data_IF_353694284997
#
_entry.id   IF_353694284997
#
_cell.length_a   1.000
_cell.length_b   1.000
_cell.length_c   1.000
_cell.angle_alpha   90.00
_cell.angle_beta   90.00
_cell.angle_gamma   90.00
#
_symmetry.space_group_name_H-M   'P 1'
#
loop_
_entity.id
_entity.type
_entity.pdbx_description
1 polymer ?
#
# COMPACT_ATOMS: atom_id res chain seq x y z
N UNK A 1 11.92 -12.86 21.10
CA UNK A 1 11.76 -13.42 20.10
C UNK A 1 12.38 -12.60 18.90
N UNK A 2 13.49 -12.89 18.58
CA UNK A 2 13.72 -12.27 17.23
C UNK A 2 13.01 -12.89 16.14
N UNK A 3 12.16 -11.86 15.60
CA UNK A 3 12.01 -12.35 14.52
C UNK A 3 12.75 -12.21 13.49
N UNK A 4 12.71 -13.43 12.53
CA UNK A 4 13.71 -13.83 11.72
C UNK A 4 12.80 -12.60 10.50
N UNK A 5 13.09 -12.29 10.27
CA UNK A 5 12.07 -12.08 8.43
C UNK A 5 12.97 -13.20 7.70
N UNK A 6 12.00 -13.56 6.97
CA UNK A 6 12.53 -15.04 6.01
C UNK A 6 12.07 -13.77 4.44
N UNK A 7 13.00 -13.68 3.76
CA UNK A 7 13.13 -13.23 2.32
C UNK A 7 12.02 -14.33 1.45
N UNK A 8 11.41 -13.36 0.69
CA UNK A 8 10.69 -14.05 -0.07
C UNK A 8 11.26 -14.09 -1.62
N UNK A 9 11.47 -15.36 -2.10
CA UNK A 9 12.12 -15.79 -3.36
C UNK A 9 11.36 -15.85 -4.32
N UNK A 10 11.39 -14.83 -5.26
CA UNK A 10 10.20 -14.97 -6.53
C UNK A 10 10.81 -15.77 -7.32
N UNK A 11 9.88 -16.68 -8.10
CA UNK A 11 10.03 -17.79 -9.12
C UNK A 11 9.20 -17.96 -10.08
N UNK A 12 9.86 -18.36 -11.36
CA UNK A 12 9.07 -18.48 -12.58
C UNK A 12 7.84 -19.65 -11.81
N UNK A 13 6.95 -20.21 -12.86
CA UNK A 13 6.34 -20.75 -12.35
C UNK A 13 6.49 -22.89 -12.98
N UNK A 14 7.65 -22.56 -13.74
CA UNK A 14 8.58 -24.01 -14.32
C UNK A 14 9.55 -23.72 -12.67
N UNK A 15 10.14 -23.29 -11.98
CA UNK A 15 11.21 -23.03 -10.74
C UNK A 15 10.59 -23.38 -9.72
N UNK A 16 8.96 -22.70 -9.67
CA UNK A 16 8.29 -22.99 -9.00
C UNK A 16 7.48 -24.42 -8.50
N UNK A 17 6.77 -25.32 -9.56
CA UNK A 17 6.95 -26.49 -9.76
C UNK A 17 7.55 -27.62 -9.43
N UNK A 18 9.20 -26.98 -10.31
CA UNK A 18 10.27 -27.94 -9.56
C UNK A 18 10.70 -28.42 -8.45
N UNK A 19 10.70 -27.02 -7.51
CA UNK A 19 10.41 -26.85 -5.96
C UNK A 19 9.77 -27.57 -5.47
N UNK A 20 8.30 -27.89 -5.91
CA UNK A 20 7.29 -28.52 -5.57
C UNK A 20 7.82 -30.71 -5.69
N UNK A 21 8.13 -30.71 -6.43
CA UNK A 21 8.88 -31.80 -6.80
C UNK A 21 9.99 -32.08 -5.73
N UNK A 22 11.11 -31.21 -5.99
CA UNK A 22 12.10 -31.50 -4.75
C UNK A 22 11.64 -31.83 -3.81
N UNK A 23 10.41 -30.75 -3.26
CA UNK A 23 10.44 -30.65 -1.47
C UNK A 23 9.37 -31.95 -1.13
N UNK A 24 8.53 -32.54 -2.27
CA UNK A 24 8.01 -34.06 -2.08
C UNK A 24 8.69 -35.06 -2.23
N UNK A 25 9.93 -34.94 -2.56
CA UNK A 25 10.68 -36.29 -2.93
C UNK A 25 11.47 -36.50 -1.81
N UNK A 26 11.70 -35.25 -0.81
CA UNK A 26 12.60 -34.89 0.24
C UNK A 26 11.74 -34.76 1.33
N UNK A 27 10.44 -35.35 1.51
CA UNK A 27 9.67 -35.81 2.81
C UNK A 27 9.85 -34.24 3.27
N UNK A 28 9.40 -33.20 2.66
CA UNK A 28 9.56 -31.68 3.49
C UNK A 28 8.36 -31.42 3.52
N UNK A 29 7.90 -31.02 4.64
CA UNK A 29 6.01 -29.75 4.75
C UNK A 29 6.07 -28.92 4.15
N UNK A 30 5.31 -29.09 2.86
CA UNK A 30 4.58 -27.26 2.07
C UNK A 30 3.45 -27.29 2.41
N UNK A 31 3.57 -25.42 2.43
CA UNK A 31 1.95 -24.86 2.73
C UNK A 31 2.24 -24.17 1.18
N UNK A 32 0.76 -24.12 0.96
CA UNK A 32 1.13 -23.81 -0.18
C UNK A 32 -0.55 -22.37 -0.34
N UNK A 33 -0.30 -21.06 -0.14
CA UNK A 33 -1.54 -20.17 0.19
C UNK A 33 -1.43 -19.70 -1.63
N UNK A 34 -2.99 -19.41 -2.03
CA UNK A 34 -3.24 -19.04 -3.14
C UNK A 34 -4.22 -17.50 -3.69
N UNK A 35 -4.10 -17.21 -3.99
CA UNK A 35 -5.00 -16.02 -4.89
C UNK A 35 -5.02 -15.90 -6.51
N UNK A 36 -5.59 -15.31 -7.02
CA UNK A 36 -6.24 -15.42 -8.50
C UNK A 36 -5.18 -14.80 -9.13
N UNK A 37 -4.05 -14.29 -8.20
CA UNK A 37 -2.65 -13.30 -9.40
C UNK A 37 -1.86 -13.66 -8.62
N UNK A 38 -1.48 -14.66 -7.30
CA UNK A 38 -0.31 -15.28 -6.94
C UNK A 38 -0.60 -16.52 -6.13
N UNK A 39 1.01 -17.19 -6.37
CA UNK A 39 1.22 -18.36 -5.56
C UNK A 39 2.01 -18.02 -4.39
N UNK A 40 1.88 -18.27 -3.13
CA UNK A 40 2.95 -18.76 -2.37
C UNK A 40 2.92 -19.49 -1.75
N UNK A 41 4.11 -20.17 -1.62
CA UNK A 41 4.81 -21.29 -0.96
C UNK A 41 5.39 -21.28 0.27
N UNK A 42 5.31 -22.24 1.43
CA UNK A 42 6.25 -22.56 2.29
C UNK A 42 7.09 -23.51 2.16
N UNK A 43 8.31 -24.10 2.32
CA UNK A 43 9.09 -25.04 2.82
C UNK A 43 9.24 -25.09 4.24
N UNK A 44 9.03 -26.21 4.57
CA UNK A 44 9.66 -26.36 6.25
C UNK A 44 10.54 -27.42 6.34
N UNK A 45 11.47 -27.45 6.40
CA UNK A 45 12.58 -28.73 6.74
C UNK A 45 13.27 -28.36 8.61
N UNK A 46 13.04 -29.38 9.25
CA UNK A 46 13.25 -28.92 10.75
C UNK A 46 12.86 -27.78 11.22
N UNK A 47 13.60 -26.84 11.41
CA UNK A 47 13.63 -25.35 12.00
C UNK A 47 13.75 -24.65 11.18
N UNK A 48 14.03 -25.05 9.66
CA UNK A 48 14.15 -23.94 8.11
C UNK A 48 13.27 -23.60 7.86
N UNK A 49 12.85 -22.83 7.42
CA UNK A 49 11.49 -22.11 6.41
C UNK A 49 12.02 -21.30 5.65
N UNK A 50 11.83 -21.82 4.09
CA UNK A 50 11.96 -21.22 2.76
C UNK A 50 10.46 -20.51 2.47
N UNK A 51 10.70 -19.54 2.13
CA UNK A 51 9.02 -18.59 1.51
C UNK A 51 9.60 -18.56 -0.35
N UNK A 52 8.38 -18.98 -1.07
CA UNK A 52 8.06 -18.74 -2.08
C UNK A 52 7.24 -17.76 -2.76
N UNK A 53 7.30 -17.46 -3.89
CA UNK A 53 6.03 -16.84 -4.39
C UNK A 53 5.99 -16.96 -6.09
N UNK A 54 5.00 -17.04 -6.57
CA UNK A 54 5.12 -16.78 -8.07
C UNK A 54 3.90 -15.45 -8.86
N UNK A 55 4.27 -15.21 -9.47
CA UNK A 55 2.96 -14.32 -9.88
C UNK A 55 2.23 -14.74 -11.23
N UNK A 56 1.31 -15.21 -11.30
CA UNK A 56 0.19 -15.79 -11.81
C UNK A 56 -0.27 -14.83 -12.80
N UNK A 57 0.01 -13.81 -13.69
CA UNK A 57 -0.34 -12.79 -14.70
C UNK A 57 0.72 -12.60 -15.52
N UNK A 58 2.11 -12.32 -15.05
CA UNK A 58 3.38 -11.97 -15.62
C UNK A 58 3.86 -13.06 -15.67
N UNK A 59 3.92 -14.10 -15.12
CA UNK A 59 4.92 -15.70 -14.63
C UNK A 59 6.42 -15.15 -14.63
N UNK A 60 7.05 -13.98 -13.84
CA UNK A 60 7.62 -13.48 -13.86
C UNK A 60 7.81 -12.80 -12.37
N UNK A 61 9.02 -13.05 -11.70
CA UNK A 61 9.83 -11.91 -10.82
C UNK A 61 9.32 -10.34 -11.19
N UNK A 62 8.09 -9.82 -10.15
CA UNK A 62 7.77 -8.63 -10.18
C UNK A 62 8.82 -7.56 -10.08
N UNK A 63 8.61 -6.51 -11.04
CA UNK A 63 10.19 -6.09 -11.06
C UNK A 63 10.31 -5.04 -9.99
N UNK A 64 9.80 -4.14 -9.58
CA UNK A 64 9.84 -3.09 -8.60
C UNK A 64 8.81 -3.00 -7.16
N UNK A 65 8.43 -4.42 -7.11
CA UNK A 65 7.46 -4.20 -5.68
C UNK A 65 8.06 -4.51 -4.38
N UNK A 66 9.52 -4.71 -4.76
CA UNK A 66 10.59 -5.22 -3.58
C UNK A 66 11.84 -4.53 -3.05
N UNK A 67 11.31 -4.24 -1.63
CA UNK A 67 12.53 -3.31 -0.88
C UNK A 67 13.53 -3.99 -1.30
N UNK A 68 13.69 -5.31 -1.15
CA UNK A 68 15.01 -5.91 -1.40
C UNK A 68 16.14 -5.92 -2.40
N UNK A 69 14.98 -5.53 -4.09
CA UNK A 69 15.77 -5.07 -5.16
C UNK A 69 16.28 -3.66 -5.09
N UNK A 70 15.34 -3.02 -4.43
CA UNK A 70 15.54 -1.28 -4.69
C UNK A 70 17.27 -1.58 -3.67
N UNK A 71 17.17 -1.63 -2.32
CA UNK A 71 18.47 -2.22 -1.73
C UNK A 71 19.48 -2.82 -2.22
N UNK A 72 19.16 -3.63 -3.27
CA UNK A 72 20.13 -4.44 -3.90
C UNK A 72 20.76 -3.67 -4.77
N UNK A 73 20.06 -2.73 -5.67
CA UNK A 73 20.06 -1.47 -6.57
C UNK A 73 21.27 -0.89 -5.77
N UNK A 74 21.57 -0.61 -4.57
CA UNK A 74 22.33 0.52 -3.46
C UNK A 74 23.09 -0.48 -3.01
N UNK A 75 23.22 -1.47 -2.89
CA UNK A 75 24.32 -2.34 -1.98
C UNK A 75 25.78 -2.03 -1.96
N UNK A 76 26.58 -1.27 -3.46
CA UNK A 76 27.69 -0.27 -3.91
C UNK A 76 27.67 0.55 -3.35
N UNK A 77 26.89 1.57 -2.93
CA UNK A 77 26.97 2.69 -2.52
C UNK A 77 26.25 3.69 -1.26
N UNK A 78 25.51 3.00 -0.35
CA UNK A 78 24.71 3.46 0.22
C UNK A 78 24.02 2.28 1.69
N UNK A 79 24.46 2.49 2.50
CA UNK A 79 24.66 1.97 3.44
C UNK A 79 23.02 1.31 3.99
N UNK A 80 23.29 -0.64 4.00
CA UNK A 80 22.24 -1.15 3.76
C UNK A 80 21.12 -0.71 4.47
N UNK A 81 20.02 -0.74 4.35
CA UNK A 81 18.48 -0.54 4.97
C UNK A 81 18.20 -1.78 5.34
N UNK A 82 19.02 -2.55 5.98
CA UNK A 82 18.19 -3.89 6.94
C UNK A 82 17.44 -3.54 7.72
N UNK A 83 15.96 -4.36 7.54
CA UNK A 83 14.97 -4.31 8.14
C UNK A 83 14.93 -4.21 9.64
N UNK A 84 16.15 -3.83 9.96
CA UNK A 84 16.61 -3.26 10.99
C UNK A 84 16.34 -1.51 11.62
N UNK A 85 16.89 -1.14 10.04
CA UNK A 85 17.44 0.06 10.02
C UNK A 85 16.41 1.20 10.18
N UNK A 86 15.47 0.88 9.38
CA UNK A 86 13.79 1.76 10.03
C UNK A 86 13.40 1.41 11.31
N UNK A 87 14.10 0.49 11.92
CA UNK A 87 13.48 0.56 13.26
C UNK A 87 14.12 1.04 14.37
N UNK A 88 15.38 1.39 14.27
CA UNK A 88 16.66 2.15 15.03
C UNK A 88 16.39 4.08 14.92
N UNK A 89 15.51 4.03 13.59
CA UNK A 89 15.29 5.73 13.16
C UNK A 89 13.89 6.03 13.43
N UNK A 90 12.84 5.16 13.75
CA UNK A 90 12.03 4.86 13.85
C UNK A 90 11.49 4.62 15.46
N UNK A 91 12.38 4.93 15.74
CA UNK A 91 12.18 4.65 17.78
C UNK A 91 10.61 5.48 18.19
N UNK A 92 9.84 4.64 17.23
CA UNK A 92 8.35 4.67 17.49
C UNK A 92 8.09 4.18 18.92
N UNK A 93 7.51 4.31 19.72
CA UNK A 93 7.57 3.80 21.28
C UNK A 93 6.72 2.69 20.98
N UNK A 94 7.08 1.31 21.52
CA UNK A 94 6.43 0.19 21.30
C UNK A 94 5.35 -0.06 22.38
N UNK A 95 4.14 -0.03 22.13
CA UNK A 95 2.65 0.19 22.72
C UNK A 95 2.51 -1.17 23.09
N UNK A 96 2.93 -1.62 24.28
CA UNK A 96 2.24 -2.50 24.89
C UNK A 96 1.25 -2.50 26.07
N UNK A 97 -0.02 -2.61 25.74
CA UNK A 97 -1.24 -2.47 26.77
C UNK A 97 -1.08 -3.35 27.84
N UNK A 98 -1.22 -2.27 28.64
CA UNK A 98 -0.88 -3.51 30.43
C UNK A 98 -2.58 -3.60 30.54
N UNK A 99 -2.26 -5.31 30.84
CA UNK A 99 -3.84 -6.07 31.16
C UNK A 99 -4.40 -6.36 30.11
N UNK A 100 -4.51 -5.67 28.72
CA UNK A 100 -5.32 -6.07 27.65
C UNK A 100 -4.21 -6.47 27.02
N UNK A 101 -3.82 -7.54 27.17
CA UNK A 101 -3.16 -8.40 26.14
C UNK A 101 -3.70 -9.18 24.93
N UNK A 102 -5.12 -9.24 25.05
CA UNK A 102 -6.11 -10.01 24.56
C UNK A 102 -6.56 -9.31 23.13
N UNK A 103 -6.85 -7.93 23.55
CA UNK A 103 -7.37 -6.69 22.25
C UNK A 103 -6.10 -6.71 21.22
N UNK A 104 -6.77 -7.85 19.90
CA UNK A 104 -6.14 -7.77 18.70
C UNK A 104 -6.42 -6.53 17.52
N UNK A 105 -5.48 -5.50 18.31
CA UNK A 105 -5.96 -3.93 17.35
C UNK A 105 -4.87 -4.67 15.67
N UNK A 106 -4.71 -5.61 14.77
CA UNK A 106 -3.55 -5.83 13.89
C UNK A 106 -4.60 -5.92 12.80
N UNK A 107 -6.14 -5.87 13.19
CA UNK A 107 -7.55 -6.29 12.09
C UNK A 107 -8.08 -4.62 11.79
N UNK A 108 -7.66 -3.81 12.93
CA UNK A 108 -7.75 -2.24 12.66
C UNK A 108 -7.31 -1.57 11.25
N UNK A 109 -7.37 -1.64 10.07
CA UNK A 109 -6.70 -1.10 9.07
C UNK A 109 -7.87 -0.62 8.16
N UNK A 110 -8.29 0.85 8.59
CA UNK A 110 -9.34 1.89 8.21
C UNK A 110 -9.15 1.68 7.12
N UNK A 111 -8.06 1.36 6.28
CA UNK A 111 -8.40 1.32 4.65
C UNK A 111 -8.19 2.62 3.87
N UNK A 112 -7.47 2.29 2.65
CA UNK A 112 -7.22 4.08 2.24
C UNK A 112 -8.62 4.43 1.86
N UNK A 113 -8.35 5.76 1.60
CA UNK A 113 -9.87 6.65 1.01
C UNK A 113 -10.17 6.11 -0.18
N UNK A 114 -11.07 6.05 -0.77
CA UNK A 114 -11.39 5.72 -2.45
C UNK A 114 -12.64 6.83 -2.32
N UNK A 115 -12.80 7.25 -4.02
CA UNK A 115 -13.86 8.20 -4.52
C UNK A 115 -14.14 7.64 -5.91
N UNK A 116 -15.39 7.23 -6.23
CA UNK A 116 -15.63 7.22 -7.46
C UNK A 116 -16.91 7.96 -8.61
N UNK A 117 -17.18 8.80 -8.74
CA UNK A 117 -18.36 9.32 -9.17
C UNK A 117 -18.94 8.17 -10.42
N UNK A 118 -20.05 7.21 -9.79
CA UNK A 118 -20.50 6.52 -10.71
C UNK A 118 -21.16 6.71 -12.09
N UNK A 119 -21.26 8.69 -11.92
CA UNK A 119 -22.07 9.00 -13.73
C UNK A 119 -20.84 8.97 -14.75
N UNK A 120 -19.80 8.69 -14.31
CA UNK A 120 -18.57 9.06 -15.06
C UNK A 120 -18.14 7.33 -15.75
N UNK A 121 -18.88 6.84 -14.62
CA UNK A 121 -18.04 5.36 -14.95
C UNK A 121 -18.11 4.84 -16.41
N UNK A 122 -16.89 4.45 -16.74
CA UNK A 122 -16.90 3.63 -18.42
C UNK A 122 -16.68 5.10 -19.21
N UNK A 123 -16.90 6.46 -18.65
CA UNK A 123 -16.89 7.20 -19.89
C UNK A 123 -15.20 7.53 -20.20
N UNK A 124 -15.08 8.29 -21.36
CA UNK A 124 -13.77 8.58 -22.16
C UNK A 124 -13.95 9.93 -21.91
N UNK A 125 -12.71 10.95 -20.46
CA UNK A 125 -13.04 12.29 -20.38
C UNK A 125 -12.10 12.76 -20.47
N UNK A 126 -12.10 14.37 -20.74
CA UNK A 126 -10.66 15.07 -20.40
C UNK A 126 -10.59 15.67 -19.09
N UNK A 127 -9.41 15.02 -18.40
CA UNK A 127 -9.60 15.22 -16.85
C UNK A 127 -8.12 15.85 -16.47
N UNK A 128 -8.24 16.36 -15.46
CA UNK A 128 -6.87 16.69 -14.89
C UNK A 128 -6.44 15.83 -13.70
N UNK A 129 -5.52 15.32 -13.19
CA UNK A 129 -5.22 14.45 -12.13
C UNK A 129 -4.36 15.31 -11.26
N UNK A 130 -4.47 15.47 -9.81
CA UNK A 130 -3.74 16.04 -8.97
C UNK A 130 -3.51 14.97 -7.73
N UNK A 131 -1.85 14.64 -7.66
CA UNK A 131 -1.61 13.59 -6.23
C UNK A 131 -0.26 14.50 -5.53
N UNK A 132 -1.04 14.08 -4.17
CA UNK A 132 -0.35 14.92 -3.25
C UNK A 132 0.94 14.18 -2.67
N UNK A 133 1.90 15.80 -2.42
CA UNK A 133 3.34 15.47 -2.50
C UNK A 133 3.46 14.37 -0.66
N UNK A 134 3.49 13.44 -1.02
CA UNK A 134 3.92 12.67 0.13
C UNK A 134 3.14 12.64 1.15
N UNK A 135 1.50 12.15 0.89
CA UNK A 135 0.73 12.04 1.49
C UNK A 135 0.76 11.80 2.75
N UNK A 136 1.31 10.55 2.98
CA UNK A 136 1.47 9.99 4.66
C UNK A 136 2.16 10.16 5.15
N UNK A 137 3.38 11.01 4.54
CA UNK A 137 4.52 11.70 6.03
C UNK A 137 3.95 12.73 5.98
N UNK A 138 3.34 13.53 4.97
CA UNK A 138 2.27 14.66 5.37
C UNK A 138 1.33 14.40 6.73
N UNK A 139 0.40 13.55 6.73
CA UNK A 139 -0.31 13.13 7.68
C UNK A 139 0.45 12.26 9.01
N UNK A 140 1.82 12.40 9.00
CA UNK A 140 2.72 12.09 9.89
C UNK A 140 3.36 13.22 10.72
N UNK A 141 3.30 14.22 10.06
CA UNK A 141 3.65 15.36 10.30
C UNK A 141 2.35 15.92 11.33
N UNK A 142 0.98 15.67 11.29
CA UNK A 142 0.42 16.03 12.52
C UNK A 142 0.51 15.34 13.78
N UNK A 143 -0.41 16.26 15.09
CA UNK A 143 -0.45 15.50 16.22
C UNK A 143 -0.74 14.36 16.18
N UNK A 144 0.08 13.34 16.98
CA UNK A 144 -0.15 11.92 17.39
C UNK A 144 -0.70 11.95 18.49
N UNK A 145 -1.10 10.24 18.78
CA UNK A 145 -1.34 10.15 20.35
C UNK A 145 -0.63 9.77 21.24
N UNK A 146 0.03 10.12 22.73
CA UNK A 146 0.88 9.95 23.53
C UNK A 146 0.23 8.39 24.06
N UNK A 147 1.27 7.57 23.36
CA UNK A 147 0.99 6.18 23.71
C UNK A 147 1.33 5.34 24.38
N UNK A 148 2.30 6.09 25.51
CA UNK A 148 2.68 5.78 26.52
C UNK A 148 1.88 6.31 27.97
N UNK A 149 0.77 7.22 27.57
CA UNK A 149 0.10 7.44 29.08
C UNK A 149 -1.72 7.33 28.08
N UNK A 150 -2.13 5.43 28.41
CA UNK A 150 -3.52 6.11 27.42
C UNK A 150 -4.15 6.08 28.71
N UNK A 151 -5.56 6.45 28.54
CA UNK A 151 -6.48 6.21 28.93
C UNK A 151 -7.73 5.50 28.96
N UNK A 152 -8.48 4.41 29.21
CA UNK A 152 -9.14 3.15 29.28
C UNK A 152 -10.50 3.66 29.54
N UNK A 153 -11.43 2.66 28.62
CA UNK A 153 -12.87 2.87 29.02
C UNK A 153 -13.49 4.60 29.68
N UNK A 154 -13.01 5.35 29.02
CA UNK A 154 -13.39 6.44 29.51
C UNK A 154 -13.63 7.56 28.00
N UNK A 155 -14.43 8.46 28.58
CA UNK A 155 -14.88 9.76 27.88
C UNK A 155 -13.20 10.80 26.91
N UNK A 156 -13.66 10.91 25.99
CA UNK A 156 -12.45 11.72 25.25
C UNK A 156 -12.85 13.15 25.57
N UNK A 157 -12.10 13.46 25.88
CA UNK A 157 -11.69 15.16 26.88
C UNK A 157 -10.98 16.20 25.46
N UNK A 158 -10.74 17.41 25.93
CA UNK A 158 -10.14 18.68 25.19
C UNK A 158 -8.85 17.97 24.81
N UNK A 159 -8.54 17.83 23.51
CA UNK A 159 -7.17 17.57 23.04
C UNK A 159 -6.52 16.27 22.85
N UNK A 160 -7.66 15.51 23.22
CA UNK A 160 -7.50 13.72 23.40
C UNK A 160 -8.24 13.23 22.08
N UNK A 161 -7.58 12.22 21.64
CA UNK A 161 -8.24 11.33 21.00
C UNK A 161 -8.75 9.79 21.63
N UNK A 162 -9.94 9.33 20.65
CA UNK A 162 -10.11 7.47 21.78
C UNK A 162 -10.17 6.78 20.24
N UNK A 163 -10.32 5.38 20.81
CA UNK A 163 -10.11 4.80 19.57
C UNK A 163 -11.77 3.07 20.18
N UNK A 164 -12.26 2.71 19.37
CA UNK A 164 -12.86 1.83 19.86
C UNK A 164 -12.43 0.54 18.79
N UNK A 165 -12.60 -0.49 19.64
CA UNK A 165 -12.19 -1.89 19.29
C UNK A 165 -12.97 -2.48 18.68
N UNK A 166 -14.25 -1.91 18.58
CA UNK A 166 -15.38 -3.09 17.51
C UNK A 166 -15.99 -1.86 16.50
N UNK A 167 -15.42 -0.98 16.30
CA UNK A 167 -15.48 0.38 14.91
C UNK A 167 -14.19 0.35 14.46
N UNK A 168 -14.09 -0.37 13.43
CA UNK A 168 -13.25 -0.60 12.43
C UNK A 168 -13.09 1.06 11.84
N UNK A 169 -11.85 1.53 11.94
CA UNK A 169 -11.91 2.87 10.80
C UNK A 169 -11.44 3.99 11.44
N UNK A 170 -12.29 4.45 12.53
CA UNK A 170 -11.99 6.00 12.59
C UNK A 170 -11.50 6.24 14.22
N UNK A 171 -11.06 7.26 14.48
CA UNK A 171 -10.54 7.15 15.80
C UNK A 171 -12.09 8.15 16.20
N UNK A 172 -12.27 8.30 17.30
CA UNK A 172 -13.07 8.91 18.16
C UNK A 172 -12.89 9.92 18.10
N UNK A 173 -13.64 11.33 17.13
CA UNK A 173 -13.52 12.56 17.29
C UNK A 173 -13.96 13.61 17.79
N UNK A 174 -13.93 14.45 18.99
CA UNK A 174 -14.46 15.27 19.72
C UNK A 174 -14.83 14.74 21.03
N UNK A 175 -15.27 15.68 22.06
CA UNK A 175 -15.45 15.79 23.44
C UNK A 175 -16.85 15.09 23.97
N UNK A 176 -16.85 14.28 24.56
CA UNK A 176 -18.12 13.73 25.42
C UNK A 176 -17.99 12.47 24.59
N UNK A 177 -17.37 11.79 23.76
CA UNK A 177 -17.40 10.45 23.10
C UNK A 177 -16.67 9.08 24.31
N UNK A 178 -17.55 8.44 24.40
CA UNK A 178 -17.02 6.97 25.01
C UNK A 178 -15.83 6.37 23.75
N UNK A 179 -14.82 6.21 24.62
CA UNK A 179 -13.96 5.42 23.86
C UNK A 179 -13.28 4.07 24.60
N UNK A 180 -13.00 3.12 23.97
CA UNK A 180 -12.25 1.67 25.16
C UNK A 180 -10.64 2.46 25.12
N UNK A 181 -10.10 3.14 24.37
CA UNK A 181 -8.73 3.87 24.55
C UNK A 181 -9.01 5.46 24.54
N UNK A 182 -7.97 6.14 25.16
CA UNK A 182 -7.88 7.54 24.71
C UNK A 182 -6.70 7.85 24.99
N UNK A 183 -6.30 8.75 24.18
CA UNK A 183 -5.04 9.14 24.18
C UNK A 183 -4.90 10.82 24.24
N UNK A 184 -4.07 11.48 24.86
CA UNK A 184 -3.65 12.71 25.12
C UNK A 184 -2.98 12.79 23.28
N UNK A 185 -3.00 13.89 22.50
CA UNK A 185 -2.85 14.53 21.13
C UNK A 185 -1.19 15.41 22.00
N UNK A 186 -0.46 14.80 20.87
CA UNK A 186 1.00 15.61 21.52
C UNK A 186 1.87 15.79 20.13
N UNK A 187 3.05 16.57 19.88
CA UNK A 187 3.56 16.55 18.63
C UNK A 187 3.73 15.81 17.94
N UNK A 188 4.06 15.26 16.50
CA UNK A 188 3.99 14.29 15.69
C UNK A 188 6.20 13.45 16.34
N UNK A 189 6.50 12.99 16.94
CA UNK A 189 7.68 12.16 16.89
C UNK A 189 8.36 11.90 15.68
N UNK A 190 7.19 12.29 14.88
CA UNK A 190 8.11 12.13 13.49
C UNK A 190 8.75 12.58 12.46
N UNK A 191 8.56 14.34 13.01
CA UNK A 191 8.32 15.42 12.43
C UNK A 191 9.83 15.79 11.76
N UNK A 192 11.26 15.85 12.74
CA UNK A 192 12.34 15.72 12.39
C UNK A 192 12.99 15.10 11.03
N UNK A 193 12.67 13.23 11.41
CA UNK A 193 12.36 12.57 10.82
C UNK A 193 11.97 12.66 9.13
N UNK A 194 10.77 12.88 8.92
CA UNK A 194 10.17 12.97 8.11
C UNK A 194 10.86 14.55 7.52
N UNK A 195 11.07 15.58 7.71
CA UNK A 195 12.01 16.78 7.16
C UNK A 195 13.56 15.86 7.08
N UNK A 196 14.17 15.56 7.53
CA UNK A 196 15.23 15.38 7.27
C UNK A 196 15.08 14.35 5.44
N UNK A 197 14.25 13.21 5.22
CA UNK A 197 14.46 12.26 4.06
C UNK A 197 13.30 13.38 2.97
N UNK A 198 12.29 13.92 3.29
CA UNK A 198 11.97 14.34 2.54
C UNK A 198 13.09 15.80 2.23
N UNK A 199 13.42 16.30 2.50
CA UNK A 199 14.57 17.68 1.88
C UNK A 199 16.07 17.01 1.34
N UNK A 200 16.07 15.46 1.81
CA UNK A 200 17.37 14.62 0.46
C UNK A 200 16.62 14.31 -0.29
N UNK A 201 15.54 13.76 -0.61
CA UNK A 201 14.48 13.49 -1.24
C UNK A 201 14.12 15.36 -2.76
N UNK A 202 14.20 16.20 -2.31
CA UNK A 202 13.85 17.36 -3.22
C UNK A 202 15.47 17.64 -3.51
N UNK A 203 16.72 17.59 -2.84
CA UNK A 203 17.94 17.61 -3.48
C UNK A 203 18.56 16.79 -4.73
N UNK A 204 17.87 15.85 -4.56
CA UNK A 204 18.36 14.65 -5.58
C UNK A 204 17.17 15.11 -6.81
N UNK A 205 17.76 15.30 -8.35
CA UNK A 205 17.41 15.00 -9.40
C UNK A 205 16.06 14.01 -9.31
N UNK A 206 15.23 14.00 -9.90
CA UNK A 206 13.92 13.46 -10.19
C UNK A 206 14.08 11.82 -10.47
N UNK A 207 15.27 11.47 -11.87
CA UNK A 207 15.16 10.00 -12.09
C UNK A 207 16.54 9.70 -11.33
N UNK A 208 16.95 10.14 -9.91
CA UNK A 208 17.85 10.12 -8.91
C UNK A 208 17.85 8.44 -8.86
N UNK A 209 18.49 7.63 -8.27
CA UNK A 209 18.37 6.09 -7.31
C UNK A 209 18.15 6.66 -5.98
N UNK A 210 18.61 7.67 -5.68
CA UNK A 210 18.96 7.81 -4.12
C UNK A 210 17.70 8.83 -3.80
N UNK A 211 16.75 9.94 -4.73
CA UNK A 211 15.64 10.36 -4.95
C UNK A 211 14.45 8.91 -4.62
N UNK A 212 14.96 8.00 -5.62
CA UNK A 212 13.85 6.67 -4.94
C UNK A 212 14.08 6.33 -3.49
N UNK A 213 15.09 5.82 -2.99
CA UNK A 213 15.62 5.32 -2.15
C UNK A 213 14.94 6.67 -1.21
N UNK A 214 15.20 7.78 -0.68
CA UNK A 214 14.30 8.61 0.49
C UNK A 214 12.96 8.29 0.21
N UNK A 215 12.39 8.16 -0.94
CA UNK A 215 11.21 8.49 -1.47
C UNK A 215 10.42 6.52 -0.67
N UNK A 216 11.14 6.19 -0.89
CA UNK A 216 10.94 4.81 -0.56
C UNK A 216 11.24 4.72 1.29
N UNK A 217 12.14 5.35 1.94
CA UNK A 217 11.99 5.39 2.84
C UNK A 217 10.88 6.22 3.52
N UNK A 218 10.42 6.94 2.95
CA UNK A 218 9.36 7.78 3.55
C UNK A 218 7.36 7.41 3.55
N UNK A 219 7.47 6.23 2.48
CA UNK A 219 6.71 5.43 2.40
C UNK A 219 6.83 4.08 3.11
N UNK A 220 7.48 3.53 3.25
CA UNK A 220 8.11 2.53 4.80
C UNK A 220 7.74 2.71 5.84
N UNK A 221 8.17 3.96 6.45
CA UNK A 221 7.73 4.90 7.58
C UNK A 221 6.36 4.21 8.15
N UNK A 222 5.67 5.02 7.10
CA UNK A 222 3.93 4.94 7.64
C UNK A 222 3.51 3.51 7.34
N UNK A 223 3.95 2.73 6.52
CA UNK A 223 3.77 1.11 6.09
C UNK A 223 4.17 0.19 7.70
N UNK A 224 5.65 0.40 7.92
CA UNK A 224 5.75 -0.36 9.22
C UNK A 224 4.98 0.22 10.63
N UNK A 225 4.09 1.45 10.97
CA UNK A 225 3.50 1.91 12.34
C UNK A 225 2.46 0.75 12.00
N UNK A 226 1.99 0.37 11.21
CA UNK A 226 0.97 -1.06 11.67
C UNK A 226 1.76 -1.84 12.26
N UNK A 227 2.93 -2.05 12.41
CA UNK A 227 3.86 -3.60 13.47
C UNK A 227 3.85 -3.02 14.84
N UNK A 228 4.17 -1.62 14.72
CA UNK A 228 5.22 -0.71 15.66
C UNK A 228 4.14 -0.26 16.59
N UNK A 229 3.14 0.56 15.82
CA UNK A 229 2.44 1.53 16.31
C UNK A 229 1.06 2.06 15.86
N UNK A 230 -0.08 0.78 15.73
CA UNK A 230 -1.19 0.32 15.09
C UNK A 230 -2.18 2.74 15.28
N UNK A 231 -2.07 3.04 16.40
CA UNK A 231 -2.84 4.14 16.71
C UNK A 231 -2.50 5.11 16.24
N UNK A 232 -0.57 4.97 16.04
CA UNK A 232 -0.58 5.96 15.02
C UNK A 232 -0.69 5.83 13.65
N UNK A 233 -0.24 4.63 13.13
CA UNK A 233 -1.32 4.27 11.70
C UNK A 233 -2.64 4.26 11.34
N UNK A 234 -3.38 4.19 12.23
CA UNK A 234 -4.52 4.96 12.29
C UNK A 234 -5.23 5.81 12.01
N UNK A 235 -4.32 7.09 13.18
CA UNK A 235 -3.95 8.26 12.47
C UNK A 235 -3.29 8.73 11.77
N UNK A 236 -2.66 8.33 10.84
CA UNK A 236 -2.12 8.73 9.51
C UNK A 236 -2.68 8.52 8.94
N UNK A 237 -4.01 7.85 8.70
CA UNK A 237 -4.39 7.39 7.96
C UNK A 237 -5.89 8.09 7.84
N UNK A 238 -6.11 8.49 8.81
CA UNK A 238 -7.30 9.09 9.35
C UNK A 238 -7.18 10.93 8.60
N UNK A 239 -6.04 10.72 8.74
CA UNK A 239 -5.56 12.15 8.62
C UNK A 239 -5.56 12.53 6.94
N UNK A 240 -4.91 11.46 6.47
CA UNK A 240 -4.75 11.89 4.72
C UNK A 240 -6.25 11.61 4.41
N UNK A 241 -7.41 10.80 4.66
CA UNK A 241 -8.46 10.92 4.38
C UNK A 241 -9.24 12.10 4.55
N UNK A 242 -9.14 12.69 5.65
CA UNK A 242 -10.06 13.64 6.39
C UNK A 242 -9.21 14.98 5.00
N UNK A 243 -7.96 15.15 5.08
CA UNK A 243 -7.08 16.13 4.57
C UNK A 243 -7.65 15.87 2.61
N UNK A 244 -7.38 14.78 1.87
CA UNK A 244 -8.24 15.07 0.74
C UNK A 244 -9.48 14.87 0.31
N UNK A 245 -10.21 14.55 1.81
CA UNK A 245 -12.30 14.51 1.26
C UNK A 245 -12.50 16.18 1.24
N UNK A 246 -11.47 16.91 1.59
CA UNK A 246 -11.95 18.27 1.88
C UNK A 246 -11.92 18.80 0.41
N UNK A 247 -11.26 18.52 -0.61
CA UNK A 247 -11.19 18.36 -1.73
C UNK A 247 -12.24 18.13 -2.82
N UNK A 248 -13.12 17.02 -2.48
CA UNK A 248 -14.13 16.62 -3.21
C UNK A 248 -15.02 17.28 -3.33
N UNK A 249 -15.27 17.61 -4.85
CA UNK A 249 -16.46 18.13 -5.50
C UNK A 249 -17.31 17.80 -6.69
N UNK A 250 -17.71 18.49 -7.02
CA UNK A 250 -18.98 17.60 -8.22
C UNK A 250 -18.42 17.27 -9.18
N UNK A 251 -17.17 18.31 -9.68
CA UNK A 251 -15.93 17.98 -10.65
C UNK A 251 -14.88 16.58 -10.80
N UNK A 252 -14.92 16.06 -9.26
CA UNK A 252 -14.30 14.65 -9.14
C UNK A 252 -14.96 13.69 -9.62
N UNK A 253 -14.16 13.10 -9.93
CA UNK A 253 -14.71 12.39 -11.07
C UNK A 253 -13.57 10.87 -10.45
N UNK A 254 -12.61 10.97 -9.84
CA UNK A 254 -11.89 9.64 -9.33
C UNK A 254 -11.32 10.23 -8.16
N UNK A 255 -11.00 9.60 -7.48
CA UNK A 255 -9.78 10.00 -5.90
C UNK A 255 -9.33 8.36 -5.04
N UNK A 256 -8.57 8.27 -5.40
CA UNK A 256 -7.61 7.23 -4.68
C UNK A 256 -6.43 7.45 -3.83
N UNK A 257 -6.62 7.45 -2.51
CA UNK A 257 -5.54 7.50 -1.48
C UNK A 257 -5.20 8.94 -1.20
N UNK A 258 -4.44 9.24 -2.02
CA UNK A 258 -3.52 10.56 -2.73
C UNK A 258 -3.60 11.41 -3.85
N UNK A 259 -4.64 10.84 -4.38
CA UNK A 259 -4.64 11.31 -6.11
C UNK A 259 -6.81 11.97 -6.29
N UNK A 260 -6.79 12.66 -7.07
CA UNK A 260 -7.63 13.81 -7.06
C UNK A 260 -7.72 13.73 -8.66
N UNK A 261 -8.56 12.87 -9.46
CA UNK A 261 -9.41 13.45 -10.97
C UNK A 261 -10.47 14.06 -11.07
N UNK A 262 -10.21 15.53 -11.95
CA UNK A 262 -11.43 16.22 -11.80
C UNK A 262 -11.56 16.62 -13.44
N UNK A 263 -12.67 16.89 -13.67
CA UNK A 263 -13.12 17.49 -15.16
C UNK A 263 -12.92 18.81 -15.58
N UNK A 264 -12.62 19.80 -14.42
CA UNK A 264 -12.34 21.02 -14.73
C UNK A 264 -10.58 20.95 -13.94
N UNK A 265 -9.77 21.89 -14.45
CA UNK A 265 -8.83 22.34 -14.06
C UNK A 265 -9.32 23.25 -12.35
N UNK A 266 -8.53 22.67 -11.03
CA UNK A 266 -8.60 23.35 -9.87
C UNK A 266 -7.73 24.32 -9.67
N UNK A 267 -8.66 25.59 -9.12
CA UNK A 267 -7.51 26.76 -8.54
C UNK A 267 -7.26 26.78 -7.43
N UNK A 268 -8.26 26.04 -6.65
CA UNK A 268 -8.50 25.91 -5.22
C UNK A 268 -7.42 25.05 -4.54
N UNK A 269 -6.73 23.92 -4.87
CA UNK A 269 -5.36 23.25 -4.62
C UNK A 269 -4.45 23.86 -4.69
N UNK A 270 -4.05 23.91 -3.06
CA UNK A 270 -2.26 24.49 -3.14
C UNK A 270 -1.52 23.80 -3.77
N UNK A 271 -0.98 24.48 -4.73
CA UNK A 271 -0.25 23.45 -5.87
C UNK A 271 1.11 23.91 -5.82
N UNK A 272 2.17 23.17 -5.00
CA UNK A 272 3.60 23.43 -5.36
C UNK A 272 4.44 22.03 -5.02
N UNK A 273 5.40 22.29 -4.63
CA UNK A 273 6.49 21.20 -4.08
C UNK A 273 6.57 20.59 -2.72
N UNK A 274 5.96 21.49 -1.54
CA UNK A 274 5.89 21.42 -0.57
C UNK A 274 5.28 19.76 -0.19
N UNK A 275 5.79 19.19 0.70
CA UNK A 275 5.06 18.11 1.44
C UNK A 275 3.53 18.51 1.92
N UNK A 276 2.54 17.74 1.46
CA UNK A 276 1.58 18.00 1.68
C UNK A 276 0.40 18.84 0.58
N UNK A 277 1.06 19.68 -0.33
CA UNK A 277 0.66 20.27 -1.18
C UNK A 277 0.41 19.32 -2.45
N UNK A 278 -0.87 19.87 -3.29
CA UNK A 278 -0.69 18.72 -4.35
C UNK A 278 0.17 19.52 -5.93
N UNK A 279 0.83 18.44 -6.47
CA UNK A 279 1.07 18.19 -7.89
C UNK A 279 0.82 18.12 -9.31
N UNK A 280 0.16 18.28 -9.92
CA UNK A 280 -0.16 18.29 -11.55
C UNK A 280 0.33 17.55 -12.28
N UNK A 281 0.00 16.15 -12.15
CA UNK A 281 0.62 15.04 -13.31
C UNK A 281 -0.58 14.72 -14.37
N UNK A 282 -1.67 14.87 -14.80
CA UNK A 282 -2.31 14.97 -15.82
C UNK A 282 -2.82 16.47 -16.02
N UNK A 283 -2.69 17.01 -17.30
CA UNK A 283 -3.83 18.51 -17.77
C UNK A 283 -4.05 18.03 -19.35
N UNK A 284 -5.38 17.70 -19.11
CA UNK A 284 -6.60 17.56 -19.98
C UNK A 284 -6.31 16.64 -20.96
N UNK A 285 -5.50 15.44 -19.83
CA UNK A 285 -5.73 14.14 -20.56
C UNK A 285 -6.94 13.07 -20.88
N UNK A 286 -7.20 12.41 -21.14
CA UNK A 286 -7.81 11.54 -21.52
C UNK A 286 -8.23 10.52 -20.59
N UNK A 287 -8.77 10.41 -19.34
CA UNK A 287 -9.23 9.49 -18.08
C UNK A 287 -10.60 8.55 -18.74
N UNK A 288 -10.34 7.13 -18.00
CA UNK A 288 -11.71 5.97 -17.98
C UNK A 288 -11.42 5.53 -16.71
N UNK A 289 -12.38 5.25 -16.02
CA UNK A 289 -12.38 4.53 -14.81
C UNK A 289 -13.48 2.93 -15.25
N UNK A 290 -13.08 2.06 -14.50
CA UNK A 290 -14.10 1.16 -13.67
C UNK A 290 -14.29 0.88 -12.89
N UNK A 291 -13.55 0.89 -12.09
CA UNK A 291 -13.96 1.04 -10.15
C UNK A 291 -12.56 1.39 -9.78
N UNK A 292 -12.74 1.53 -8.09
CA UNK A 292 -11.30 1.92 -7.61
C UNK A 292 -10.04 0.70 -8.02
N UNK A 293 -8.67 1.75 -8.19
CA UNK A 293 -7.83 0.88 -8.68
C UNK A 293 -7.95 0.32 -10.01
N UNK A 294 -8.71 0.64 -10.64
CA UNK A 294 -9.07 -0.07 -12.40
C UNK A 294 -9.03 1.59 -13.17
N UNK A 295 -8.00 1.75 -13.78
CA UNK A 295 -8.21 2.63 -14.24
C UNK A 295 -7.44 3.47 -15.52
N UNK A 296 -7.75 3.96 -16.84
CA UNK A 296 -6.41 3.83 -18.14
C UNK A 296 -6.67 6.00 -18.09
N UNK A 297 -5.30 6.14 -18.44
CA UNK A 297 -5.24 7.54 -19.12
C UNK A 297 -4.49 7.29 -19.82
N UNK A 298 -4.95 7.85 -21.11
CA UNK A 298 -4.64 8.06 -22.32
C UNK A 298 -4.65 6.27 -23.14
N UNK A 299 -3.60 5.92 -23.48
CA UNK A 299 -3.43 4.53 -23.51
C UNK A 299 -3.06 3.75 -22.37
N UNK A 300 -2.79 4.12 -21.61
CA UNK A 300 -1.67 3.37 -20.86
C UNK A 300 -3.49 3.19 -19.04
N UNK A 301 -3.12 1.51 -19.21
CA UNK A 301 -4.31 0.82 -18.53
C UNK A 301 -3.20 0.71 -17.14
N UNK A 302 -4.45 1.57 -16.03
CA UNK A 302 -3.96 0.78 -14.63
C UNK A 302 -4.89 -0.25 -13.89
N UNK A 303 -4.02 -1.68 -13.37
CA UNK A 303 -4.99 -2.31 -12.73
C UNK A 303 -3.92 -3.10 -11.35
N UNK A 304 -4.64 -2.90 -10.30
CA UNK A 304 -3.91 -3.17 -9.01
C UNK A 304 -3.92 -4.66 -8.96
N UNK A 305 -2.67 -4.78 -9.19
CA UNK A 305 -2.25 -6.33 -9.14
C UNK A 305 -2.08 -7.05 -11.01
N UNK A 306 -2.07 -6.01 -11.67
CA UNK A 306 -2.35 -6.97 -13.18
C UNK A 306 -1.07 -5.61 -13.73
N UNK A 307 0.51 -6.28 -14.43
CA UNK A 307 0.99 -5.56 -15.39
C UNK A 307 0.25 -4.52 -16.46
N UNK A 308 0.27 -3.24 -16.53
CA UNK A 308 -0.26 -2.07 -17.21
C UNK A 308 0.28 -3.09 -18.60
N UNK A 309 1.02 -3.50 -19.18
CA UNK A 309 0.89 -4.04 -20.81
C UNK A 309 0.53 -5.07 -20.79
N UNK A 310 -0.68 -5.69 -20.05
CA UNK A 310 -1.16 -6.83 -20.22
C UNK A 310 -2.49 -6.51 -20.55
N UNK A 311 -3.19 -5.50 -20.58
CA UNK A 311 -4.47 -4.92 -20.64
C UNK A 311 -4.57 -4.03 -21.74
N UNK A 312 -5.12 -3.71 -23.05
CA UNK A 312 -5.21 -2.33 -23.69
C UNK A 312 -5.91 -1.71 -23.50
N UNK A 313 -7.20 -2.19 -22.99
CA UNK A 313 -8.53 -1.27 -22.38
C UNK A 313 -9.36 -1.64 -21.51
N UNK A 314 -9.58 -1.29 -20.56
CA UNK A 314 -10.32 -1.19 -19.06
C UNK A 314 -11.51 -2.12 -19.56
N UNK A 315 -12.09 -1.63 -21.13
CA UNK A 315 -13.54 -2.53 -21.22
C UNK A 315 -13.54 -3.67 -21.75
N UNK A 316 -12.12 -4.07 -21.42
CA UNK A 316 -11.87 -5.53 -22.30
C UNK A 316 -12.11 -6.56 -21.39
N UNK A 317 -11.31 -5.97 -19.58
CA UNK A 317 -11.78 -6.50 -18.36
C UNK A 317 -13.13 -7.20 -18.16
N UNK A 318 -13.35 -8.27 -18.90
CA UNK A 318 -14.97 -8.91 -18.06
C UNK A 318 -14.74 -9.82 -16.88
N UNK A 319 -13.59 -10.36 -17.32
CA UNK A 319 -13.12 -11.09 -15.60
C UNK A 319 -11.81 -11.09 -15.69
N UNK A 320 -11.15 -11.13 -14.24
CA UNK A 320 -9.85 -10.74 -13.79
C UNK A 320 -8.81 -12.34 -14.33
N UNK A 321 -9.76 -13.50 -14.57
CA UNK A 321 -9.15 -14.68 -15.02
C UNK A 321 -8.57 -14.88 -16.52
N UNK A 322 -9.37 -14.04 -17.11
CA UNK A 322 -8.51 -13.11 -18.45
C UNK A 322 -7.53 -12.70 -18.73
N UNK A 323 -6.69 -12.23 -17.70
CA UNK A 323 -5.67 -11.83 -17.89
C UNK A 323 -4.29 -12.35 -16.78
N UNK A 324 -4.73 -13.54 -16.51
CA UNK A 324 -3.83 -14.26 -15.84
C UNK A 324 -3.30 -15.82 -16.99
N UNK A 325 -1.80 -15.20 -16.92
CA UNK A 325 -0.96 -16.34 -17.82
C UNK A 325 -1.09 -18.06 -17.45
N UNK A 326 -1.39 -17.75 -16.24
CA UNK A 326 -1.08 -19.04 -15.32
C UNK A 326 -2.29 -19.87 -14.11
N UNK A 327 -2.62 -20.67 -14.23
CA UNK A 327 -3.57 -20.54 -13.22
C UNK A 327 -2.95 -21.83 -12.25
N UNK A 328 -3.51 -21.96 -10.76
CA UNK A 328 -2.60 -23.03 -9.80
C UNK A 328 -3.88 -23.96 -9.50
N UNK A 329 -3.25 -25.00 -9.65
CA UNK A 329 -4.25 -26.68 -9.68
C UNK A 329 -3.89 -27.44 -9.33
N UNK A 330 -4.01 -28.29 -8.45
CA UNK A 330 -3.13 -29.81 -7.65
C UNK A 330 -2.04 -29.63 -7.22
N UNK A 331 -1.95 -28.57 -6.85
CA UNK A 331 -0.38 -28.02 -5.89
C UNK A 331 0.78 -27.64 -7.13
N UNK A 332 0.29 -27.22 -8.65
CA UNK A 332 1.19 -26.75 -9.46
C UNK A 332 0.75 -25.78 -10.42
N UNK A 333 1.26 -24.90 -11.10
CA UNK A 333 0.79 -23.43 -11.67
C UNK A 333 1.51 -24.29 -13.06
N UNK A 334 0.48 -23.86 -13.87
CA UNK A 334 -0.40 -24.39 -15.51
C UNK A 334 -0.09 -23.41 -16.40
N UNK A 335 0.45 -23.06 -17.62
CA UNK A 335 0.24 -22.11 -18.16
C UNK A 335 -1.44 -22.14 -18.81
N UNK A 336 -2.15 -20.83 -19.02
CA UNK A 336 -3.40 -21.14 -19.40
C UNK A 336 -3.49 -21.32 -20.97
N UNK A 337 -3.66 -22.08 -21.40
CA UNK A 337 -3.30 -21.91 -23.04
C UNK A 337 -4.51 -21.10 -23.49
N UNK A 338 -3.82 -20.01 -24.42
CA UNK A 338 -4.94 -19.15 -25.42
C UNK A 338 -5.16 -19.84 -26.27
N UNK A 339 -6.49 -20.06 -26.08
CA UNK A 339 -7.54 -20.75 -27.28
C UNK A 339 -7.81 -19.81 -28.00
N UNK A 340 -7.08 -19.79 -29.39
CA UNK A 340 -7.05 -18.48 -30.22
C UNK A 340 -8.19 -18.16 -30.98
N UNK A 341 -9.03 -17.60 -31.18
CA UNK A 341 -10.37 -17.33 -31.39
C UNK A 341 -11.34 -18.25 -32.98
N UNK A 342 -10.29 -18.79 -33.26
CA UNK A 342 -10.48 -19.49 -34.61
C UNK A 342 -11.04 -21.11 -34.36
N UNK A 343 -12.14 -20.95 -33.20
CA UNK A 343 -12.78 -22.34 -33.10
C UNK A 343 -14.02 -22.25 -32.71
N UNK A 344 -14.45 -21.21 -33.19
CA UNK A 344 -15.88 -20.54 -32.42
C UNK A 344 -16.90 -20.17 -34.00
N UNK A 345 -16.50 -20.66 -35.01
CA UNK A 345 -17.01 -20.85 -36.37
C UNK A 345 -16.98 -22.39 -37.07
N UNK A 346 -17.57 -23.33 -36.20
CA UNK A 346 -17.50 -24.15 -37.12
C UNK A 346 -18.86 -24.94 -36.36
#
# INVERSE_FOLDING_TARGET
>A
MKNNYIPIEWLTPEEFNKKVEIAKLLNRQIKIDYSITRVNMTITKNNFVNRYSVDLVSGAKPVDSNIGSIAAMFKKKVPVITSGYGRQEIAAPTFEMPGHTKINWDYLDPGNFSYTNSKYKLKKLKCYSYDINSAYSFAMLKSMPDTDHPKFDTIVGPGEIGFRKNTILAPVVGEGRYADVVFKLVESPYKEFIYKYYDLKEKEPLDSPKRAYYKLILNITSGLLHRYNIFHRLMVLYYAKKYIQEFIDENTVYCNVDSIVSTKKRTDLPISDKIGDFKLEHNGDTFKFRQVAIYQWNNEVHYSGIPSKAINDIEDIKNINQFTKYYFKEGYIWPIENKTKKQVNS
#
